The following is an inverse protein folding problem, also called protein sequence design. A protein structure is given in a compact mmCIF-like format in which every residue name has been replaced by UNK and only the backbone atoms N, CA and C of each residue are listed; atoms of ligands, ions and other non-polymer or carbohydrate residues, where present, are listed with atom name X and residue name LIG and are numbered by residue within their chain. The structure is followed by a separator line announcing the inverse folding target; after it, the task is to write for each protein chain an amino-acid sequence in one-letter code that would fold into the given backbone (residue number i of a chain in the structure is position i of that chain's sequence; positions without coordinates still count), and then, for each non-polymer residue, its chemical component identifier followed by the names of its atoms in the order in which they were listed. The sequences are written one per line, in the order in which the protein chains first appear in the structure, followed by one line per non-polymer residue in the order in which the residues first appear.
data_IF_099018927039
#
_entry.id   IF_099018927039
#
_cell.length_a   1.000
_cell.length_b   1.000
_cell.length_c   1.000
_cell.angle_alpha   90.00
_cell.angle_beta   90.00
_cell.angle_gamma   90.00
#
_symmetry.space_group_name_H-M   'P 1'
#
loop_
_entity.id
_entity.type
_entity.pdbx_description
1 polymer ?
#
# COMPACT_ATOMS: atom_id res chain seq x y z
N UNK A 1 -1.01 1.65 9.66
CA UNK A 1 -1.70 0.70 9.63
C UNK A 1 -2.96 1.38 8.83
N UNK A 2 -3.47 2.24 8.52
CA UNK A 2 -4.34 2.81 7.09
C UNK A 2 -3.58 2.24 6.11
N UNK A 3 -1.96 2.68 5.47
CA UNK A 3 -1.41 2.10 4.74
C UNK A 3 -1.75 0.76 4.46
N UNK A 4 -1.65 -0.95 5.60
CA UNK A 4 -1.72 -1.97 4.97
C UNK A 4 -3.51 -2.12 4.52
N UNK A 5 -3.91 -1.66 5.44
CA UNK A 5 -5.71 -1.52 4.85
C UNK A 5 -5.90 -0.95 3.51
N UNK A 6 -5.78 0.06 2.76
CA UNK A 6 -5.80 0.26 1.54
C UNK A 6 -5.09 -0.70 0.49
N UNK A 7 -3.51 -0.94 1.21
CA UNK A 7 -2.93 -1.88 0.11
C UNK A 7 -3.63 -3.23 0.11
N UNK A 8 -4.65 -3.90 0.48
CA UNK A 8 -5.14 -4.62 0.47
C UNK A 8 -6.44 -5.13 -0.56
N UNK A 9 -7.08 -4.00 -0.97
CA UNK A 9 -7.91 -4.12 -1.89
C UNK A 9 -7.30 -3.63 -3.43
N UNK A 10 -6.14 -2.95 -3.15
CA UNK A 10 -5.68 -2.32 -4.11
C UNK A 10 -4.60 -3.51 -5.22
N UNK A 11 -3.85 -4.18 -3.52
CA UNK A 11 -3.36 -5.62 -4.33
C UNK A 11 -4.28 -6.51 -4.95
N UNK A 12 -5.13 -6.60 -4.56
CA UNK A 12 -6.38 -7.67 -5.46
C UNK A 12 -6.50 -7.19 -6.31
N UNK A 13 -6.84 -6.20 -6.78
CA UNK A 13 -7.21 -5.71 -8.31
C UNK A 13 -6.17 -5.51 -9.40
N UNK A 14 -4.78 -4.71 -8.69
CA UNK A 14 -3.79 -5.08 -9.61
C UNK A 14 -3.20 -6.81 -9.78
N UNK A 15 -3.33 -7.65 -8.82
CA UNK A 15 -3.03 -8.79 -9.12
C UNK A 15 -3.74 -9.45 -9.98
N UNK A 16 -5.29 -9.39 -10.25
CA UNK A 16 -6.16 -9.40 -11.03
C UNK A 16 -6.04 -9.18 -12.23
N UNK A 17 -5.29 -7.87 -12.74
CA UNK A 17 -5.12 -7.34 -13.30
C UNK A 17 -3.96 -7.79 -14.15
N UNK A 18 -2.84 -8.08 -13.74
CA UNK A 18 -1.54 -8.12 -14.29
C UNK A 18 -1.07 -9.71 -14.12
N UNK A 19 -1.67 -10.58 -12.82
CA UNK A 19 -1.45 -11.71 -12.71
C UNK A 19 -2.41 -12.54 -13.14
N UNK A 20 -3.64 -11.87 -13.28
CA UNK A 20 -4.64 -12.76 -13.58
C UNK A 20 -5.54 -13.85 -12.97
N UNK A 21 -5.20 -13.63 -11.67
CA UNK A 21 -5.44 -14.89 -10.62
C UNK A 21 -6.85 -15.21 -10.18
N UNK A 22 -7.20 -15.76 -9.93
CA UNK A 22 -8.89 -16.04 -9.78
C UNK A 22 -9.18 -15.83 -7.99
N UNK A 23 -9.57 -14.76 -7.23
CA UNK A 23 -9.87 -15.23 -5.79
C UNK A 23 -11.39 -15.59 -5.63
N UNK A 24 -11.45 -16.21 -4.52
CA UNK A 24 -11.91 -16.94 -4.03
C UNK A 24 -13.32 -15.88 -3.37
N UNK A 25 -14.64 -15.95 -3.20
CA UNK A 25 -15.29 -14.85 -2.40
C UNK A 25 -14.61 -14.06 -1.04
N UNK A 26 -14.01 -15.43 -0.47
CA UNK A 26 -13.93 -15.20 1.33
C UNK A 26 -12.60 -13.72 1.15
N UNK A 27 -11.80 -13.35 -0.09
CA UNK A 27 -10.85 -12.81 0.31
C UNK A 27 -11.84 -11.40 -0.42
N UNK A 28 -12.54 -11.41 -1.30
CA UNK A 28 -13.31 -10.52 -1.32
C UNK A 28 -14.09 -9.53 -0.01
N UNK A 29 -14.71 -10.83 0.23
CA UNK A 29 -15.65 -10.26 1.54
C UNK A 29 -14.25 -9.38 2.95
N UNK A 30 -13.57 -9.88 2.38
CA UNK A 30 -12.10 -9.08 3.66
C UNK A 30 -11.68 -8.00 3.48
N UNK A 31 -11.67 -8.22 1.83
CA UNK A 31 -11.51 -6.53 0.65
C UNK A 31 -12.51 -5.36 0.85
N UNK A 32 -14.36 -5.94 1.20
CA UNK A 32 -14.63 -5.07 1.53
C UNK A 32 -14.64 -4.33 2.80
N UNK A 33 -14.43 -5.40 3.82
CA UNK A 33 -14.34 -4.88 5.29
C UNK A 33 -12.97 -3.69 5.42
N UNK A 34 -11.92 -3.98 4.46
CA UNK A 34 -10.83 -2.81 4.43
C UNK A 34 -11.61 -1.63 4.29
N UNK A 35 -11.94 -1.55 3.40
CA UNK A 35 -12.99 -0.31 2.58
C UNK A 35 -13.61 0.36 3.59
N UNK A 36 -14.40 -0.37 4.16
CA UNK A 36 -15.11 0.15 5.06
C UNK A 36 -14.50 0.58 6.01
N UNK A 37 -13.42 0.24 6.63
CA UNK A 37 -12.80 0.75 8.06
C UNK A 37 -11.93 2.08 6.98
N UNK A 38 -11.35 2.40 6.17
CA UNK A 38 -11.24 3.30 5.41
C UNK A 38 -12.25 4.48 5.65
N UNK A 39 -12.94 4.34 5.30
CA UNK A 39 -14.43 4.97 5.02
C UNK A 39 -14.48 5.84 6.19
N UNK A 40 -14.44 4.73 7.42
CA UNK A 40 -14.36 5.34 8.92
C UNK A 40 -13.30 6.34 9.27
N UNK A 41 -12.40 6.04 9.20
CA UNK A 41 -10.85 6.71 9.63
C UNK A 41 -11.19 7.76 9.31
N UNK A 42 -11.36 8.39 7.96
CA UNK A 42 -11.42 9.48 6.89
C UNK A 42 -12.14 10.06 7.54
N UNK A 43 -13.22 9.90 7.55
CA UNK A 43 -14.72 10.45 8.67
C UNK A 43 -13.84 10.94 9.93
N UNK A 44 -13.71 10.13 10.12
CA UNK A 44 -12.61 10.54 12.07
C UNK A 44 -11.79 11.63 11.86
N UNK A 45 -11.28 11.38 10.73
CA UNK A 45 -10.39 12.98 10.78
C UNK A 45 -10.69 14.33 10.55
N UNK A 46 -11.80 13.68 9.32
CA UNK A 46 -13.03 15.10 8.80
C UNK A 46 -13.37 15.50 10.31
N UNK A 47 -14.35 14.71 11.01
CA UNK A 47 -14.66 15.52 12.46
C UNK A 47 -13.68 16.23 13.07
N UNK A 48 -12.51 15.46 13.52
CA UNK A 48 -11.09 15.63 14.40
C UNK A 48 -10.78 16.79 14.24
N UNK A 49 -10.55 16.71 12.35
CA UNK A 49 -10.05 18.59 11.69
C UNK A 49 -10.68 19.97 12.38
N UNK A 50 -12.30 19.06 12.66
CA UNK A 50 -13.07 20.56 12.99
C UNK A 50 -12.36 21.07 14.51
N UNK A 51 -11.98 19.85 15.00
CA UNK A 51 -11.69 20.00 16.97
C UNK A 51 -10.50 20.91 17.08
N UNK A 52 -9.25 20.06 16.18
CA UNK A 52 -7.53 20.13 16.74
C UNK A 52 -6.84 20.86 16.26
N UNK A 53 -7.52 21.46 15.27
CA UNK A 53 -6.56 23.24 14.56
C UNK A 53 -5.16 22.36 13.67
N UNK A 54 -5.88 21.45 13.56
CA UNK A 54 -4.39 20.44 12.46
C UNK A 54 -4.03 21.08 11.19
N UNK A 55 -3.11 21.32 10.64
CA UNK A 55 -3.41 21.72 9.23
C UNK A 55 -3.54 20.92 7.83
N UNK A 56 -4.23 21.06 7.52
CA UNK A 56 -4.91 20.17 6.54
C UNK A 56 -4.62 18.37 6.69
N UNK A 57 -5.84 17.61 7.51
CA UNK A 57 -5.00 16.09 7.56
C UNK A 57 -5.63 15.46 6.20
N UNK A 58 -6.31 15.90 5.76
CA UNK A 58 -6.88 15.64 4.54
C UNK A 58 -5.95 15.07 3.71
N UNK A 59 -4.56 16.19 3.41
CA UNK A 59 -3.16 16.40 2.88
C UNK A 59 -3.13 15.00 3.14
N UNK A 60 -2.84 13.93 4.54
CA UNK A 60 -2.07 13.15 4.99
C UNK A 60 -2.46 11.99 4.94
N UNK A 61 -3.87 11.93 5.03
CA UNK A 61 -4.88 10.69 4.35
C UNK A 61 -4.47 10.43 2.69
N UNK A 62 -4.61 11.61 1.85
CA UNK A 62 -4.06 11.43 0.53
C UNK A 62 -2.57 10.99 0.15
N UNK A 63 -1.63 11.26 0.92
CA UNK A 63 -0.68 11.26 0.63
C UNK A 63 -0.29 9.20 1.18
N UNK A 64 -0.92 9.12 2.19
CA UNK A 64 -1.03 7.99 2.81
C UNK A 64 -1.41 6.92 1.68
N UNK A 65 -2.85 7.18 0.81
CA UNK A 65 -3.07 6.52 -0.35
C UNK A 65 -2.21 6.24 -1.16
N UNK A 66 -2.21 7.45 -1.67
CA UNK A 66 -0.84 7.38 -2.91
C UNK A 66 0.02 6.40 -2.46
N UNK A 67 0.46 6.52 -1.14
CA UNK A 67 1.81 5.69 -0.69
C UNK A 67 1.18 4.08 -1.01
N UNK A 68 0.29 3.96 -0.27
CA UNK A 68 -0.25 2.78 -0.70
C UNK A 68 -0.42 1.90 -2.06
N UNK A 69 -0.92 2.60 -2.61
CA UNK A 69 -1.01 2.76 -4.40
C UNK A 69 0.51 1.83 -4.46
N UNK A 70 1.69 2.71 -4.39
CA UNK A 70 2.99 2.71 -4.67
C UNK A 70 3.15 1.42 -4.09
N UNK A 71 3.10 0.95 -2.63
CA UNK A 71 2.93 -0.32 -1.75
C UNK A 71 2.55 -1.26 -2.64
N UNK A 72 1.36 -1.18 -3.33
CA UNK A 72 0.57 -2.40 -3.91
C UNK A 72 1.23 -2.76 -5.33
N UNK A 73 2.10 -2.14 -5.87
CA UNK A 73 2.77 -2.01 -7.12
C UNK A 73 3.75 -2.66 -7.05
N UNK A 74 4.69 -2.23 -5.56
CA UNK A 74 5.58 -2.60 -5.81
C UNK A 74 5.64 -4.40 -5.02
N UNK A 75 4.81 -4.16 -4.25
CA UNK A 75 4.51 -5.83 -4.10
C UNK A 75 4.11 -7.00 -5.02
N UNK A 76 3.19 -6.66 -5.81
CA UNK A 76 2.68 -7.00 -7.07
C UNK A 76 3.70 -7.49 -8.19
N UNK A 77 4.48 -6.83 -8.44
CA UNK A 77 5.87 -6.80 -9.09
C UNK A 77 6.91 -7.84 -8.76
N UNK A 78 6.72 -7.67 -7.18
CA UNK A 78 7.63 -8.84 -6.50
C UNK A 78 7.10 -10.23 -6.70
N UNK A 79 5.82 -10.31 -6.94
CA UNK A 79 5.07 -11.20 -7.29
C UNK A 79 5.47 -11.89 -8.78
N UNK A 80 5.41 -10.92 -9.35
CA UNK A 80 5.39 -11.08 -10.52
C UNK A 80 6.70 -11.54 -10.92
N UNK A 81 8.17 -11.04 -10.49
CA UNK A 81 9.41 -11.28 -10.65
C UNK A 81 10.12 -12.62 -10.37
N UNK A 82 9.04 -12.92 -9.13
CA UNK A 82 9.61 -14.31 -8.75
C UNK A 82 8.95 -15.28 -8.79
N UNK A 83 8.38 -15.06 -9.77
CA UNK A 83 7.69 -16.13 -10.95
C UNK A 83 9.03 -16.38 -11.87
N UNK A 84 9.97 -15.45 -12.68
CA UNK A 84 10.83 -15.74 -13.69
C UNK A 84 12.15 -14.99 -12.73
N UNK A 85 12.59 -15.04 -11.87
CA UNK A 85 13.91 -15.44 -11.15
C UNK A 85 14.04 -15.45 -9.62
N UNK A 86 15.06 -15.85 -9.41
CA UNK A 86 15.60 -16.21 -7.79
C UNK A 86 14.90 -15.21 -6.64
N UNK A 87 13.96 -15.67 -5.48
CA UNK A 87 14.00 -15.29 -4.67
C UNK A 87 14.85 -14.49 -3.62
N UNK A 88 16.07 -14.95 -3.84
CA UNK A 88 17.46 -14.66 -2.87
C UNK A 88 18.02 -13.82 -3.85
N UNK A 89 17.85 -13.55 -4.95
CA UNK A 89 18.42 -12.56 -5.40
C UNK A 89 17.66 -11.14 -6.25
N UNK A 90 16.40 -11.42 -6.23
CA UNK A 90 15.42 -10.28 -5.65
C UNK A 90 15.25 -9.88 -4.82
N UNK A 91 15.32 -10.33 -3.54
CA UNK A 91 15.46 -9.60 -2.10
C UNK A 91 16.93 -9.06 -1.79
N UNK A 92 17.97 -9.42 -1.85
CA UNK A 92 19.32 -8.78 -2.59
C UNK A 92 18.93 -7.64 -3.30
N UNK A 93 18.78 -7.91 -4.72
CA UNK A 93 18.90 -6.81 -5.36
C UNK A 93 18.06 -5.01 -4.56
N UNK A 94 16.80 -5.65 -4.14
CA UNK A 94 15.82 -5.06 -3.46
C UNK A 94 16.46 -3.94 -2.10
N UNK A 95 16.88 -5.19 -1.33
CA UNK A 95 17.83 -4.79 -0.34
C UNK A 95 18.69 -3.50 -0.32
N UNK A 96 19.70 -4.02 -1.76
CA UNK A 96 21.21 -2.83 -2.16
C UNK A 96 20.32 -1.62 -2.66
N UNK A 97 19.45 -1.86 -3.34
CA UNK A 97 19.13 -0.25 -3.91
C UNK A 97 18.71 0.16 -2.75
N UNK A 98 17.69 -0.24 -2.20
CA UNK A 98 17.16 0.08 -0.98
C UNK A 98 18.02 1.15 0.11
N UNK A 99 19.08 0.10 0.39
CA UNK A 99 20.43 0.81 1.20
C UNK A 99 20.80 1.94 0.47
N UNK A 100 21.35 2.00 -0.75
CA UNK A 100 22.06 3.35 -1.08
C UNK A 100 20.78 4.15 -1.35
N UNK A 101 19.16 4.43 -1.30
CA UNK A 101 18.48 5.18 -1.36
C UNK A 101 18.47 5.50 -0.04
N UNK A 102 18.24 4.90 0.76
CA UNK A 102 18.26 5.69 2.67
C UNK A 102 19.89 6.05 2.40
N UNK A 103 20.99 5.63 2.34
CA UNK A 103 22.21 6.26 2.79
C UNK A 103 22.03 7.69 2.29
N UNK A 104 21.36 8.08 1.06
CA UNK A 104 21.51 9.33 0.42
C UNK A 104 20.20 10.43 0.51
N UNK A 105 18.83 9.81 1.23
CA UNK A 105 18.56 10.36 2.65
C UNK A 105 18.80 11.01 3.65
N UNK A 106 19.96 9.75 4.11
CA UNK A 106 20.40 10.30 5.42
C UNK A 106 21.33 11.64 5.25
N UNK A 107 21.92 12.12 4.08
CA UNK A 107 22.11 13.71 3.73
C UNK A 107 21.32 14.34 4.19
N UNK A 108 21.38 15.63 5.15
CA UNK A 108 20.51 16.73 5.00
C UNK A 108 20.29 17.84 4.12
#
# INVERSE_FOLDING_TARGET
MLLDCFTIPCVIIFTRFFLKTKYRIKKLTGASICIAGIVIVIFSDVHASDRAGGNNPLKGDLLVIAGSILYAVSNVSEEFLVKSADRVELMALLGSFGAIVSAIQMYP
#
